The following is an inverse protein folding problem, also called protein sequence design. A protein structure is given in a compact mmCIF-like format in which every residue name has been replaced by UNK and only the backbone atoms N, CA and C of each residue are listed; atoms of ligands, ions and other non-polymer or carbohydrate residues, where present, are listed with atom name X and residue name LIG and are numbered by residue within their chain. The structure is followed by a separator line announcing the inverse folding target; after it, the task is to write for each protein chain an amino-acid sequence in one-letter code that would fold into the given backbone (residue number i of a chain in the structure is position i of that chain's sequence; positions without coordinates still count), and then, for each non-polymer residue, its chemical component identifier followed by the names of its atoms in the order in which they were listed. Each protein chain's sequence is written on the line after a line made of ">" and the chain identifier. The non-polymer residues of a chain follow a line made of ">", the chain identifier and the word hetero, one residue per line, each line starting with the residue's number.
data_IF_534527014790
#
_entry.id   IF_534527014790
#
_cell.length_a   1.000
_cell.length_b   1.000
_cell.length_c   1.000
_cell.angle_alpha   90.00
_cell.angle_beta   90.00
_cell.angle_gamma   90.00
#
_symmetry.space_group_name_H-M   'P 1'
#
loop_
_entity.id
_entity.type
_entity.pdbx_description
1 polymer ?
#
# COMPACT_ATOMS: atom_id res chain seq x y z
N UNK A 1 -34.13 -25.99 -35.59
CA UNK A 1 -33.59 -25.92 -35.24
C UNK A 1 -32.73 -25.45 -34.15
N UNK A 2 -32.81 -25.07 -34.13
CA UNK A 2 -32.72 -24.85 -33.68
C UNK A 2 -31.79 -25.01 -32.73
N UNK A 3 -31.18 -24.60 -33.09
CA UNK A 3 -30.51 -24.45 -32.19
C UNK A 3 -29.96 -23.79 -31.98
N UNK A 4 -29.75 -23.67 -31.89
CA UNK A 4 -28.78 -23.02 -31.48
C UNK A 4 -28.20 -22.65 -31.45
N UNK A 5 -28.59 -22.57 -30.25
CA UNK A 5 -28.22 -22.35 -29.96
C UNK A 5 -27.15 -21.94 -28.85
N UNK A 6 -27.07 -21.97 -28.96
CA UNK A 6 -26.66 -21.70 -27.73
C UNK A 6 -25.67 -21.16 -27.28
N UNK A 7 -25.54 -21.16 -27.27
CA UNK A 7 -24.45 -21.25 -26.95
C UNK A 7 -24.29 -20.49 -26.20
N UNK A 8 -24.08 -20.16 -26.37
CA UNK A 8 -23.15 -19.34 -25.90
C UNK A 8 -22.69 -18.96 -24.72
N UNK A 9 -23.13 -19.11 -24.56
CA UNK A 9 -23.09 -18.94 -23.90
C UNK A 9 -22.03 -18.71 -23.19
N UNK A 10 -22.10 -18.70 -23.18
CA UNK A 10 -21.06 -18.62 -22.37
C UNK A 10 -20.37 -18.37 -22.23
N UNK A 11 -20.28 -17.73 -22.39
CA UNK A 11 -19.28 -17.42 -22.09
C UNK A 11 -18.97 -16.97 -21.40
N UNK A 12 -18.90 -16.74 -21.24
CA UNK A 12 -18.76 -15.94 -20.73
C UNK A 12 -18.22 -15.93 -19.63
N UNK A 13 -18.50 -16.37 -19.49
CA UNK A 13 -18.67 -16.14 -18.16
C UNK A 13 -17.42 -15.75 -18.09
N UNK A 14 -17.04 -16.46 -17.93
CA UNK A 14 -15.74 -16.87 -17.49
C UNK A 14 -15.11 -15.37 -17.67
N UNK A 15 -15.67 -14.59 -18.00
CA UNK A 15 -14.50 -13.74 -17.85
C UNK A 15 -14.32 -13.35 -16.11
N UNK A 16 -15.51 -13.37 -15.76
CA UNK A 16 -15.29 -12.64 -14.96
C UNK A 16 -14.54 -13.31 -14.08
N UNK A 17 -14.15 -13.99 -14.09
CA UNK A 17 -13.50 -14.54 -12.76
C UNK A 17 -11.73 -14.18 -12.66
N UNK A 18 -11.82 -13.60 -13.99
CA UNK A 18 -10.08 -13.43 -13.45
C UNK A 18 -10.34 -12.36 -12.67
N UNK A 19 -11.06 -11.02 -12.61
CA UNK A 19 -11.26 -9.90 -12.52
C UNK A 19 -10.61 -10.06 -10.77
N UNK A 20 -11.42 -10.84 -10.43
CA UNK A 20 -11.27 -10.90 -8.87
C UNK A 20 -10.07 -10.99 -8.12
N UNK A 21 -8.86 -11.69 -8.70
CA UNK A 21 -8.06 -12.17 -8.24
C UNK A 21 -7.30 -10.68 -8.25
N UNK A 22 -7.29 -9.95 -9.65
CA UNK A 22 -6.60 -8.79 -9.16
C UNK A 22 -7.03 -7.59 -8.31
N UNK A 23 -7.92 -7.38 -7.41
CA UNK A 23 -8.14 -6.81 -6.62
C UNK A 23 -7.24 -7.24 -5.25
N UNK A 24 -6.90 -8.32 -5.40
CA UNK A 24 -6.00 -8.79 -3.99
C UNK A 24 -4.71 -8.13 -3.66
N UNK A 25 -4.33 -7.65 -4.85
CA UNK A 25 -2.90 -6.66 -4.94
C UNK A 25 -3.11 -5.61 -4.24
N UNK A 26 -4.24 -5.29 -4.25
CA UNK A 26 -4.36 -3.20 -3.60
C UNK A 26 -3.98 -3.71 -1.67
N UNK A 27 -4.39 -4.74 -1.66
CA UNK A 27 -4.19 -4.71 0.07
C UNK A 27 -2.54 -4.64 0.30
N UNK A 28 -1.82 -4.47 0.10
CA UNK A 28 -0.30 -4.77 0.10
C UNK A 28 0.25 -3.15 0.47
N UNK A 29 -0.03 -2.71 -0.20
CA UNK A 29 0.43 -1.17 0.28
C UNK A 29 1.41 -1.20 -0.41
N UNK A 30 2.40 -0.06 0.07
CA UNK A 30 3.48 0.25 -0.39
C UNK A 30 4.62 -0.13 -0.33
N UNK A 31 6.01 -0.83 -0.95
CA UNK A 31 7.03 -1.77 -0.05
C UNK A 31 8.09 -1.22 -0.98
N UNK A 32 8.32 -0.28 -1.80
CA UNK A 32 9.54 -0.34 -2.64
C UNK A 32 10.15 1.14 -2.29
N UNK A 33 10.81 0.94 -1.38
CA UNK A 33 11.56 2.10 -0.97
C UNK A 33 12.87 3.07 -0.68
N UNK A 34 13.50 1.60 -0.32
CA UNK A 34 15.07 1.94 -1.12
C UNK A 34 15.82 0.50 -1.09
N UNK A 35 16.90 0.58 -1.86
CA UNK A 35 17.55 -0.42 -2.36
C UNK A 35 18.73 -0.63 -1.33
N UNK A 36 18.98 0.07 0.20
CA UNK A 36 19.83 0.29 0.67
C UNK A 36 19.88 -1.32 1.77
N UNK A 37 20.92 -1.51 2.06
CA UNK A 37 20.72 -2.75 2.91
C UNK A 37 19.89 -2.18 4.51
N UNK A 38 19.51 -3.28 5.23
CA UNK A 38 18.80 -2.72 6.79
C UNK A 38 19.56 -2.22 7.56
N UNK A 39 20.79 -2.56 7.67
CA UNK A 39 22.01 -2.01 9.00
C UNK A 39 22.31 -0.60 8.48
N UNK A 40 22.06 -0.25 7.11
CA UNK A 40 22.32 1.37 6.80
C UNK A 40 20.95 2.18 6.71
N UNK A 41 20.12 2.07 7.51
CA UNK A 41 18.77 2.15 7.37
C UNK A 41 18.76 3.47 8.64
N UNK A 42 18.81 4.35 8.16
CA UNK A 42 17.84 5.70 9.45
C UNK A 42 17.07 4.84 10.66
N UNK A 43 17.16 5.10 12.03
CA UNK A 43 15.82 4.79 12.66
C UNK A 43 14.62 4.84 12.54
N UNK A 44 14.01 4.22 12.92
CA UNK A 44 12.17 4.68 12.51
C UNK A 44 11.87 5.36 13.62
N UNK A 45 12.11 6.18 14.52
CA UNK A 45 11.83 6.95 15.42
C UNK A 45 11.95 8.51 14.60
N UNK A 46 12.63 8.08 13.39
CA UNK A 46 13.28 9.50 12.74
C UNK A 46 11.85 9.65 11.99
N UNK A 47 11.88 8.10 11.02
CA UNK A 47 10.54 8.70 10.82
C UNK A 47 9.38 8.76 11.06
N UNK A 48 9.43 8.50 12.27
CA UNK A 48 7.90 8.81 13.15
C UNK A 48 7.88 10.41 13.05
N UNK A 49 9.23 10.95 13.57
CA UNK A 49 9.50 12.16 13.83
C UNK A 49 9.08 13.04 12.46
N UNK A 50 9.45 12.73 11.99
CA UNK A 50 9.46 13.50 10.52
C UNK A 50 7.34 14.02 10.39
N UNK A 51 6.76 12.67 10.79
CA UNK A 51 5.45 12.51 10.22
C UNK A 51 4.80 13.36 11.27
N UNK A 52 5.43 13.73 12.73
CA UNK A 52 5.14 14.35 13.77
C UNK A 52 4.81 15.69 13.35
N UNK A 53 6.14 16.03 12.91
CA UNK A 53 6.55 17.77 12.33
C UNK A 53 5.52 18.10 11.08
N UNK A 54 5.30 17.15 10.41
CA UNK A 54 4.29 17.22 9.17
C UNK A 54 2.68 17.10 9.55
N UNK A 55 2.95 17.07 10.82
CA UNK A 55 1.26 17.64 11.46
C UNK A 55 0.67 15.94 12.14
N UNK A 56 1.46 14.47 12.05
CA UNK A 56 -0.02 13.89 12.08
C UNK A 56 0.58 13.50 13.83
N UNK A 57 -0.27 12.94 13.99
CA UNK A 57 -0.17 12.41 15.31
C UNK A 57 -0.45 10.72 14.92
N UNK A 58 1.02 10.56 15.61
CA UNK A 58 1.47 9.01 14.80
C UNK A 58 1.06 7.69 15.80
N UNK A 59 0.44 7.13 15.27
CA UNK A 59 -0.54 5.98 16.19
C UNK A 59 0.54 5.07 16.32
N UNK A 60 1.46 4.59 14.95
CA UNK A 60 2.15 3.60 15.43
C UNK A 60 3.01 3.57 13.92
N UNK A 61 4.38 2.59 13.93
CA UNK A 61 4.99 2.51 12.46
C UNK A 61 5.36 0.97 12.31
N UNK A 62 6.09 0.78 11.28
CA UNK A 62 6.52 -0.91 11.30
C UNK A 62 7.55 -1.04 9.81
N UNK A 63 8.17 -1.67 9.42
CA UNK A 63 8.39 -1.74 8.30
C UNK A 63 8.00 -2.96 7.47
N UNK A 64 7.80 -2.30 6.04
CA UNK A 64 6.83 -2.56 5.31
C UNK A 64 7.42 -2.49 4.11
N UNK A 65 8.07 -4.22 3.56
CA UNK A 65 9.17 -4.20 2.43
C UNK A 65 10.55 -3.58 2.76
N UNK A 66 10.65 -2.28 1.86
CA UNK A 66 12.02 -1.96 2.50
C UNK A 66 11.50 -0.40 2.81
N UNK A 67 10.03 -0.12 3.37
CA UNK A 67 9.77 1.04 3.74
C UNK A 67 9.35 1.04 5.25
N UNK A 68 9.68 2.64 5.73
CA UNK A 68 9.23 2.87 7.13
C UNK A 68 7.48 3.22 6.86
N UNK A 69 6.51 2.24 7.42
CA UNK A 69 5.15 2.18 7.35
C UNK A 69 4.90 3.00 8.51
N UNK A 70 3.91 4.71 8.71
CA UNK A 70 3.95 5.08 9.80
C UNK A 70 2.44 5.25 9.69
N UNK A 71 1.67 5.05 10.69
CA UNK A 71 0.28 5.19 10.68
C UNK A 71 -0.21 6.70 11.37
N UNK A 72 -0.60 7.49 11.07
CA UNK A 72 -0.63 8.76 11.60
C UNK A 72 -2.22 9.23 11.23
N UNK A 73 -2.87 9.98 12.16
CA UNK A 73 -3.91 10.88 11.95
C UNK A 73 -3.67 12.56 11.52
N UNK A 74 -4.84 12.67 11.25
CA UNK A 74 -4.34 14.17 10.58
C UNK A 74 -5.71 15.08 10.38
N UNK A 75 -6.30 15.88 11.15
CA UNK A 75 -7.92 16.24 10.82
C UNK A 75 -8.84 15.55 10.84
N UNK A 76 -8.65 14.31 11.87
CA UNK A 76 -9.39 13.07 11.97
C UNK A 76 -9.63 11.87 10.73
N UNK A 77 -8.58 12.13 9.80
CA UNK A 77 -8.38 11.02 9.08
C UNK A 77 -7.13 10.38 9.39
N UNK A 78 -6.89 9.06 8.78
CA UNK A 78 -5.81 7.79 9.59
C UNK A 78 -5.17 7.76 7.75
N UNK A 79 -3.52 7.86 8.06
CA UNK A 79 -2.99 7.93 6.69
C UNK A 79 -2.46 7.14 7.00
N UNK A 80 -1.67 5.90 6.13
CA UNK A 80 -0.57 5.17 6.24
C UNK A 80 0.76 5.88 5.34
N UNK A 81 1.77 6.39 6.12
CA UNK A 81 2.92 7.54 5.32
C UNK A 81 4.07 6.13 5.08
N UNK A 82 4.58 6.06 3.95
CA UNK A 82 5.89 4.92 3.79
C UNK A 82 6.83 6.12 3.42
N UNK A 83 7.67 6.32 4.36
CA UNK A 83 8.97 6.78 4.39
C UNK A 83 10.21 5.98 4.06
N UNK A 84 10.83 6.48 3.31
CA UNK A 84 12.14 5.75 2.92
C UNK A 84 13.20 5.83 4.21
N UNK A 85 13.74 4.61 4.18
CA UNK A 85 14.73 4.81 5.52
C UNK A 85 15.93 5.14 5.48
N UNK A 86 16.20 5.36 3.72
CA UNK A 86 17.98 5.97 3.54
C UNK A 86 17.76 7.19 3.97
N UNK A 87 16.45 8.10 3.18
CA UNK A 87 16.75 9.94 3.65
C UNK A 87 15.37 10.22 4.33
N UNK A 88 14.74 9.24 4.82
CA UNK A 88 13.48 9.64 5.02
C UNK A 88 12.40 10.27 4.46
N UNK A 89 12.67 10.49 3.04
CA UNK A 89 11.99 10.83 2.21
C UNK A 89 10.40 10.28 2.07
N UNK A 90 9.32 11.19 2.80
CA UNK A 90 7.62 10.52 2.56
C UNK A 90 7.73 10.08 0.83
N UNK A 91 7.73 8.72 0.29
CA UNK A 91 7.46 7.97 -1.08
C UNK A 91 6.11 7.92 -1.68
N UNK A 92 5.32 7.63 -0.21
CA UNK A 92 3.66 7.62 -0.79
C UNK A 92 3.14 7.63 0.62
N UNK A 93 1.78 7.90 0.52
CA UNK A 93 0.71 8.02 1.16
C UNK A 93 -0.49 7.68 1.00
N UNK A 94 -0.95 6.84 1.95
CA UNK A 94 -2.76 6.07 1.65
C UNK A 94 -3.51 6.58 2.88
N UNK A 95 -4.58 7.03 2.64
CA UNK A 95 -5.33 8.18 2.88
C UNK A 95 -6.10 6.54 3.06
N UNK A 96 -6.84 6.48 4.76
CA UNK A 96 -7.46 5.24 5.02
C UNK A 96 -9.75 6.00 4.85
#
# INVERSE_FOLDING_TARGET
>A
MRTTILTALAVMIASLAGSAAISSAWADGYKDCTKLEKASWKPATEAEAKAKTAGYEVRRSKVEGSCYEVYGVKEGKLYELFYSPEDLSLKHTIAK
#
